data_IF_401992841349
#
_entry.id   IF_401992841349
#
_cell.length_a   1.000
_cell.length_b   1.000
_cell.length_c   1.000
_cell.angle_alpha   90.00
_cell.angle_beta   90.00
_cell.angle_gamma   90.00
#
_symmetry.space_group_name_H-M   'P 1'
#
loop_
_entity.id
_entity.type
_entity.pdbx_description
1 polymer ?
#
# COMPACT_ATOMS: atom_id res chain seq x y z
N UNK A 1 -8.70 15.90 15.89
CA UNK A 1 -7.42 15.42 16.09
C UNK A 1 -6.79 15.64 14.70
N UNK A 2 -5.57 16.69 14.91
CA UNK A 2 -4.69 17.95 13.85
C UNK A 2 -4.16 16.78 13.18
N UNK A 3 -4.07 17.24 11.61
CA UNK A 3 -3.55 16.76 10.92
C UNK A 3 -1.78 15.85 10.82
N UNK A 4 -1.46 16.44 11.70
CA UNK A 4 0.10 16.61 11.97
C UNK A 4 -0.12 15.35 12.80
N UNK A 5 -1.33 15.56 13.68
CA UNK A 5 -1.23 14.19 14.24
C UNK A 5 -1.44 12.78 13.66
N UNK A 6 -2.21 13.01 12.81
CA UNK A 6 -2.66 12.33 11.75
C UNK A 6 -1.34 11.37 11.02
N UNK A 7 -0.66 12.49 10.86
CA UNK A 7 0.52 11.84 10.33
C UNK A 7 1.75 11.72 10.91
N UNK A 8 1.78 12.02 11.97
CA UNK A 8 2.41 11.35 13.08
C UNK A 8 2.21 10.20 13.68
N UNK A 9 1.19 9.60 13.88
CA UNK A 9 1.03 8.81 14.53
C UNK A 9 0.90 7.50 13.02
N UNK A 10 0.62 7.53 12.13
CA UNK A 10 0.74 6.97 10.80
C UNK A 10 2.89 6.80 10.50
N UNK A 11 3.56 7.54 10.74
CA UNK A 11 4.76 7.65 10.98
C UNK A 11 5.40 6.98 11.97
N UNK A 12 4.72 6.64 12.86
CA UNK A 12 5.45 6.50 14.11
C UNK A 12 4.33 4.97 14.60
N UNK A 13 3.62 5.52 15.83
CA UNK A 13 2.57 4.79 16.44
C UNK A 13 2.65 3.53 15.83
N UNK A 14 2.24 4.11 14.67
CA UNK A 14 1.28 2.60 13.60
C UNK A 14 2.34 2.47 12.43
N UNK A 15 3.63 2.86 12.34
CA UNK A 15 4.66 2.54 11.25
C UNK A 15 4.71 1.01 10.19
N UNK A 16 4.08 0.22 11.50
CA UNK A 16 4.29 -1.81 11.44
C UNK A 16 3.01 -1.42 10.50
N UNK A 17 1.92 -0.80 10.30
CA UNK A 17 0.50 -0.98 9.42
C UNK A 17 0.86 0.10 8.04
N UNK A 18 1.49 0.87 7.90
CA UNK A 18 1.97 1.79 7.25
C UNK A 18 3.00 0.97 5.99
N UNK A 19 4.13 0.57 6.92
CA UNK A 19 5.19 -0.29 6.53
C UNK A 19 4.40 -1.76 5.25
N UNK A 20 3.50 -2.38 6.02
CA UNK A 20 3.12 -3.51 5.10
C UNK A 20 2.21 -3.08 4.07
N UNK A 21 1.36 -2.07 4.06
CA UNK A 21 0.42 -1.41 3.01
C UNK A 21 1.25 -0.81 2.20
N UNK A 22 2.76 -0.61 2.53
CA UNK A 22 3.62 -0.11 1.31
C UNK A 22 4.63 -1.02 0.59
N UNK A 23 4.47 -2.17 1.19
CA UNK A 23 5.21 -3.36 0.90
C UNK A 23 4.17 -3.87 -0.07
N UNK A 24 3.06 -4.23 0.49
CA UNK A 24 1.74 -4.82 -0.65
C UNK A 24 1.62 -3.78 -1.83
N UNK A 25 1.04 -2.82 -1.90
CA UNK A 25 0.67 -1.44 -3.05
C UNK A 25 2.07 -1.39 -3.79
N UNK A 26 3.81 -1.43 -3.30
CA UNK A 26 5.11 -1.35 -3.96
C UNK A 26 4.78 -2.98 -5.47
N UNK A 27 4.26 -4.36 -4.35
CA UNK A 27 4.29 -4.82 -5.32
C UNK A 27 2.97 -5.16 -6.24
N UNK A 28 2.07 -4.60 -5.86
CA UNK A 28 0.58 -4.49 -6.43
C UNK A 28 0.77 -3.24 -7.64
N UNK A 29 1.99 -2.13 -8.13
CA UNK A 29 2.74 -1.44 -8.43
C UNK A 29 2.98 -2.37 -9.92
N UNK A 30 3.87 -3.08 -9.35
CA UNK A 30 5.12 -3.79 -10.38
C UNK A 30 4.39 -5.03 -10.71
N UNK A 31 3.54 -5.51 -10.60
CA UNK A 31 2.23 -6.86 -10.87
C UNK A 31 1.07 -6.40 -11.51
N UNK A 32 0.77 -5.68 -11.29
CA UNK A 32 -0.59 -5.17 -12.05
C UNK A 32 -0.30 -4.06 -13.06
N UNK A 33 0.69 -3.17 -12.74
CA UNK A 33 0.97 -1.98 -13.64
C UNK A 33 0.04 -1.05 -13.39
N UNK A 34 -1.06 -0.78 -12.87
CA UNK A 34 -1.67 0.19 -12.09
C UNK A 34 -1.48 1.16 -11.32
N UNK A 35 -0.66 2.54 -12.04
CA UNK A 35 -0.75 3.25 -11.33
C UNK A 35 -2.03 4.75 -10.94
N UNK A 36 -3.21 4.12 -11.38
CA UNK A 36 -4.44 5.27 -11.26
C UNK A 36 -4.61 4.83 -9.78
N UNK A 37 -4.30 3.60 -8.61
CA UNK A 37 -4.74 3.37 -7.76
C UNK A 37 -4.26 4.65 -6.75
N UNK A 38 -3.03 4.33 -7.05
CA UNK A 38 -1.95 6.07 -6.43
C UNK A 38 -2.29 7.14 -6.38
N UNK A 39 -2.90 7.60 -7.71
CA UNK A 39 -3.39 8.63 -7.67
C UNK A 39 -4.87 8.80 -7.17
N UNK A 40 -5.89 7.77 -7.13
CA UNK A 40 -6.78 7.57 -6.22
C UNK A 40 -6.53 7.74 -4.78
N UNK A 41 -5.83 7.06 -3.99
CA UNK A 41 -5.39 7.40 -2.86
C UNK A 41 -4.65 8.51 -2.08
N UNK A 42 -3.94 9.20 -3.35
CA UNK A 42 -3.45 10.45 -2.59
C UNK A 42 -4.11 11.67 -3.13
N UNK A 43 -5.50 11.49 -4.07
CA UNK A 43 -6.13 12.50 -4.19
C UNK A 43 -7.96 12.55 -3.36
N UNK A 44 -7.99 11.27 -2.97
CA UNK A 44 -9.16 11.07 -2.36
C UNK A 44 -9.78 12.32 -1.56
N UNK A 45 -10.67 12.86 -1.72
CA UNK A 45 -11.47 13.98 -1.07
C UNK A 45 -11.99 14.03 0.19
N UNK A 46 -12.30 12.50 0.54
CA UNK A 46 -13.22 12.01 1.47
C UNK A 46 -13.14 10.29 1.78
N UNK A 47 -13.94 10.21 2.90
CA UNK A 47 -13.59 8.73 3.35
C UNK A 47 -14.00 7.62 2.31
N UNK A 48 -15.01 7.93 1.62
CA UNK A 48 -15.66 6.85 0.37
C UNK A 48 -14.78 6.66 -0.73
N UNK A 49 -14.02 8.12 -1.25
CA UNK A 49 -13.12 7.90 -2.69
C UNK A 49 -11.69 6.86 -1.96
N UNK A 50 -11.65 7.00 -0.29
CA UNK A 50 -10.89 6.03 0.28
C UNK A 50 -10.78 4.79 0.16
N UNK A 51 -11.99 4.95 0.83
CA UNK A 51 -12.62 2.93 0.50
C UNK A 51 -12.94 2.26 -0.69
N UNK A 52 -12.88 3.06 -1.90
CA UNK A 52 -13.10 2.67 -3.30
C UNK A 52 -11.50 1.90 -3.38
N UNK A 53 -10.60 3.28 -3.26
CA UNK A 53 -9.65 2.60 -3.61
C UNK A 53 -8.90 1.93 -2.43
N UNK A 54 -9.28 1.60 -1.42
CA UNK A 54 -8.51 0.69 -0.36
C UNK A 54 -9.16 -1.12 -1.04
N UNK A 55 -10.01 -1.21 -1.77
CA UNK A 55 -11.27 -2.15 -1.60
C UNK A 55 -10.48 -2.41 -3.35
N UNK A 56 -10.51 -1.35 -4.50
CA UNK A 56 -9.67 -1.74 -5.62
C UNK A 56 -8.23 -1.94 -5.36
N UNK A 57 -7.33 -2.21 -4.21
CA UNK A 57 -6.58 -2.68 -3.56
C UNK A 57 -6.42 -3.91 -3.49
N UNK A 58 -7.33 -4.31 -2.64
CA UNK A 58 -7.95 -5.56 -1.29
C UNK A 58 -8.18 -6.27 -2.75
N UNK A 59 -9.21 -6.21 -3.45
CA UNK A 59 -9.56 -7.38 -4.21
C UNK A 59 -8.83 -8.09 -5.07
N UNK A 60 -7.76 -7.81 -5.53
CA UNK A 60 -6.49 -8.10 -6.77
C UNK A 60 -5.58 -8.87 -5.37
N UNK A 61 -5.41 -8.90 -3.88
CA UNK A 61 -4.43 -9.22 -3.13
C UNK A 61 -3.82 -10.54 -3.36
N UNK A 62 -4.82 -10.98 -3.12
CA UNK A 62 -4.46 -12.90 -3.87
C UNK A 62 -3.60 -13.13 -5.11
N UNK A 63 -3.99 -12.84 -5.56
CA UNK A 63 -3.45 -12.14 -7.10
C UNK A 63 -2.31 -12.16 -7.30
N UNK A 64 -2.23 -10.72 -6.75
CA UNK A 64 -0.87 -9.92 -6.79
C UNK A 64 0.22 -10.98 -6.17
N UNK A 65 -0.16 -11.41 -5.04
CA UNK A 65 1.01 -12.08 -4.00
C UNK A 65 1.20 -13.42 -4.94
N UNK A 66 0.22 -14.31 -5.53
CA UNK A 66 0.75 -15.32 -6.58
C UNK A 66 1.69 -15.18 -7.40
N UNK A 67 1.20 -14.01 -7.98
CA UNK A 67 2.18 -13.70 -9.15
C UNK A 67 3.48 -13.13 -8.56
N UNK A 68 3.48 -12.34 -7.51
CA UNK A 68 5.02 -12.00 -6.83
C UNK A 68 5.42 -13.56 -6.27
N UNK A 69 5.04 -14.23 -6.01
CA UNK A 69 5.64 -15.72 -5.58
C UNK A 69 6.26 -16.54 -7.00
N UNK A 70 5.49 -16.66 -8.02
CA UNK A 70 5.80 -16.60 -9.32
C UNK A 70 7.08 -16.28 -10.17
N UNK A 71 6.81 -15.19 -10.12
CA UNK A 71 7.29 -14.18 -10.72
C UNK A 71 9.18 -14.02 -10.23
N UNK A 72 8.96 -14.39 -8.65
CA UNK A 72 10.18 -14.40 -7.74
C UNK A 72 10.63 -16.24 -8.46
N UNK A 73 10.16 -17.16 -8.05
CA UNK A 73 9.87 -18.77 -8.25
C UNK A 73 10.87 -18.73 -10.11
N UNK A 74 10.36 -17.70 -11.20
CA UNK A 74 11.11 -17.69 -12.72
C UNK A 74 12.46 -17.04 -12.25
N UNK A 75 12.58 -16.07 -11.11
CA UNK A 75 13.88 -15.21 -11.33
C UNK A 75 13.46 -14.05 -11.93
N UNK A 76 12.31 -13.70 -12.46
CA UNK A 76 11.83 -12.45 -13.36
C UNK A 76 11.84 -11.02 -12.50
N UNK A 77 11.61 -11.29 -10.97
CA UNK A 77 11.88 -10.40 -10.26
C UNK A 77 13.04 -10.63 -8.94
N UNK A 78 12.96 -9.59 -8.05
CA UNK A 78 14.00 -9.65 -7.22
C UNK A 78 13.68 -8.73 -5.89
N UNK A 79 13.18 -9.85 -4.54
CA UNK A 79 12.89 -9.53 -3.62
C UNK A 79 14.53 -9.39 -2.48
N UNK A 80 14.51 -8.68 -1.31
CA UNK A 80 15.45 -8.67 -0.17
C UNK A 80 14.75 -9.27 0.79
N UNK A 81 13.65 -9.29 0.87
CA UNK A 81 12.88 -10.44 1.87
C UNK A 81 11.98 -11.40 1.37
N UNK A 82 10.98 -12.01 2.32
CA UNK A 82 9.88 -12.76 1.90
C UNK A 82 9.09 -12.22 1.43
N UNK A 83 8.52 -13.19 0.21
CA UNK A 83 7.22 -12.66 -0.19
C UNK A 83 5.88 -12.35 0.71
N UNK A 84 5.83 -13.41 1.66
CA UNK A 84 5.03 -13.05 3.14
C UNK A 84 4.99 -11.36 3.70
N UNK A 85 6.19 -11.25 3.74
CA UNK A 85 5.97 -9.72 3.70
C UNK A 85 5.48 -9.09 3.49
N UNK A 86 5.14 -8.92 2.31
CA UNK A 86 4.38 -7.97 1.32
C UNK A 86 2.68 -8.42 1.23
N UNK A 87 2.45 -9.18 2.63
CA UNK A 87 1.12 -9.56 2.66
C UNK A 87 0.52 -8.65 3.76
N UNK A 88 -0.93 -8.09 3.56
CA UNK A 88 -1.61 -7.24 4.13
C UNK A 88 -2.70 -8.20 4.47
N UNK A 89 -3.42 -8.31 6.02
CA UNK A 89 -4.51 -8.46 6.36
C UNK A 89 -5.57 -7.66 6.69
N UNK A 90 -7.00 -8.33 8.01
CA UNK A 90 -8.00 -7.59 7.81
C UNK A 90 -7.56 -6.68 9.01
N UNK A 91 -6.61 -7.29 10.26
CA UNK A 91 -6.18 -6.40 11.42
C UNK A 91 -5.32 -5.19 10.58
N UNK A 92 -4.55 -5.36 9.73
CA UNK A 92 -3.85 -4.03 8.75
C UNK A 92 -4.98 -3.25 8.16
N UNK A 93 -5.84 -3.71 7.64
CA UNK A 93 -7.12 -2.98 6.94
C UNK A 93 -7.50 -1.98 7.84
N UNK A 94 -7.92 -2.80 9.43
CA UNK A 94 -8.51 -2.02 10.31
C UNK A 94 -7.95 -0.87 10.91
N UNK A 95 -6.46 -0.94 10.96
CA UNK A 95 -5.49 0.11 11.91
C UNK A 95 -5.71 1.16 10.50
N UNK A 96 -5.56 0.66 9.60
CA UNK A 96 -5.75 1.84 7.80
C UNK A 96 -6.78 2.79 8.16
N UNK A 97 -8.15 1.81 8.10
CA UNK A 97 -8.96 2.88 7.94
C UNK A 97 -9.55 3.34 9.65
N UNK A 98 -8.56 3.12 10.71
CA UNK A 98 -9.06 3.59 12.02
C UNK A 98 -8.37 5.05 11.91
N UNK A 99 -7.25 4.95 11.42
CA UNK A 99 -6.94 6.29 11.19
C UNK A 99 -7.46 7.28 10.10
N UNK A 100 -7.79 6.92 9.39
CA UNK A 100 -8.27 7.62 7.93
C UNK A 100 -9.79 8.07 8.35
N UNK A 101 -10.44 7.51 9.80
CA UNK A 101 -11.80 8.07 10.24
C UNK A 101 -11.34 8.60 11.34
N UNK A 102 -10.19 8.94 11.78
CA UNK A 102 -10.33 10.03 12.80
C UNK A 102 -10.63 11.60 12.54
N UNK A 103 -10.50 12.09 12.01
CA UNK A 103 -11.10 13.23 10.99
C UNK A 103 -11.46 13.32 9.48
N UNK A 104 -12.27 13.90 9.26
CA UNK A 104 -12.99 14.52 7.85
C UNK A 104 -11.63 14.57 6.91
N UNK A 105 -10.82 15.10 7.33
CA UNK A 105 -9.31 15.75 6.37
C UNK A 105 -8.67 14.53 6.40
N UNK A 106 -8.63 13.18 7.74
CA UNK A 106 -7.29 12.05 7.80
C UNK A 106 -7.23 11.38 6.18
N UNK A 107 -8.34 11.07 5.30
CA UNK A 107 -8.53 9.88 4.47
C UNK A 107 -7.45 10.62 2.99
N UNK A 108 -7.25 11.38 2.86
CA UNK A 108 -6.37 12.27 1.97
C UNK A 108 -5.04 12.41 2.61
N UNK A 109 -4.69 12.64 4.39
CA UNK A 109 -3.73 12.89 4.50
C UNK A 109 -2.48 11.18 4.59
N UNK A 110 -4.00 10.22 4.74
CA UNK A 110 -3.16 8.89 5.19
C UNK A 110 -3.25 7.95 3.39
N UNK A 111 -4.15 8.39 2.37
CA UNK A 111 -4.04 8.46 1.16
C UNK A 111 -2.87 8.92 0.50
N UNK A 112 -2.22 9.85 0.64
CA UNK A 112 -1.14 10.51 -0.34
C UNK A 112 -0.20 9.75 0.40
N UNK A 113 0.14 9.80 1.91
CA UNK A 113 1.39 9.42 2.94
C UNK A 113 1.87 7.84 1.60
N UNK A 114 0.81 6.97 2.08
CA UNK A 114 0.99 5.38 1.86
C UNK A 114 0.96 5.29 0.13
N UNK A 115 0.51 6.12 -0.49
CA UNK A 115 0.56 6.01 -1.69
C UNK A 115 1.97 7.23 -2.40
N UNK A 116 2.88 7.71 -1.61
CA UNK A 116 3.79 8.75 -2.07
C UNK A 116 5.43 7.88 -1.55
N UNK A 117 5.18 6.73 -0.47
CA UNK A 117 5.78 5.71 -0.13
C UNK A 117 5.99 4.26 -0.57
N UNK A 118 4.78 4.08 -0.86
CA UNK A 118 4.72 2.79 -2.03
C UNK A 118 5.24 2.93 -3.41
N UNK A 119 5.18 4.00 -3.88
CA UNK A 119 5.79 4.27 -4.56
C UNK A 119 7.30 4.66 -5.40
N UNK A 120 8.27 5.24 -3.99
CA UNK A 120 9.24 5.01 -3.49
C UNK A 120 9.90 3.92 -3.21
N UNK A 121 8.75 3.17 -2.97
CA UNK A 121 9.85 1.65 -2.31
C UNK A 121 9.75 0.96 -3.31
N UNK A 122 11.28 0.64 -3.02
CA UNK A 122 12.67 0.21 -3.84
C UNK A 122 11.90 -1.18 -4.62
N UNK A 123 11.23 -2.70 -3.73
CA UNK A 123 10.83 -3.25 -4.20
C UNK A 123 9.50 -3.72 -3.97
N UNK A 124 9.47 -4.70 -4.93
CA UNK A 124 10.09 -5.90 -5.54
C UNK A 124 10.96 -4.69 -6.98
N UNK A 125 11.74 -5.40 -7.79
CA UNK A 125 12.35 -5.02 -8.86
C UNK A 125 12.15 -5.96 -9.85
N UNK A 126 12.09 -5.82 -10.90
CA UNK A 126 12.20 -6.60 -12.21
C UNK A 126 13.57 -6.44 -12.56
N UNK A 127 14.22 -8.02 -12.96
CA UNK A 127 15.10 -8.11 -13.25
C UNK A 127 15.24 -8.01 -14.48
N UNK A 128 16.35 -6.73 -14.95
CA UNK A 128 16.47 -6.01 -16.58
C UNK A 128 16.94 -7.79 -17.07
N UNK A 129 16.98 -8.40 -17.83
CA UNK A 129 17.60 -9.24 -18.80
C UNK A 129 18.62 -8.18 -19.61
N UNK A 130 19.85 -8.96 -19.28
CA UNK A 130 20.97 -7.73 -19.96
C UNK A 130 20.67 -8.39 -21.51
#
# INVERSE_FOLDING_TARGET
MELLDIARQLLTTRGRVLDRWIRYLAAYKVIEGNLSLFDKLARCRDLREFQDALYEAARVKDRVMAKLKEDLARGELQLSRQPEDFEVDDKDLKELVELATASEKAPRVVGSLVASFALLHPEPRRVSRP
#
